data_IF_607815278380
#
_entry.id   IF_607815278380
#
_cell.length_a   1.000
_cell.length_b   1.000
_cell.length_c   1.000
_cell.angle_alpha   90.00
_cell.angle_beta   90.00
_cell.angle_gamma   90.00
#
_symmetry.space_group_name_H-M   'P 1'
#
loop_
_entity.id
_entity.type
_entity.pdbx_description
1 polymer ?
#
# COMPACT_ATOMS: atom_id res chain seq x y z
N UNK A 1 -1.00 14.58 20.90
CA UNK A 1 0.75 14.68 20.81
C UNK A 1 0.42 12.62 20.97
N UNK A 2 1.27 12.24 19.45
CA UNK A 2 1.78 11.05 19.91
C UNK A 2 2.57 11.07 21.06
N UNK A 3 2.26 10.10 21.57
CA UNK A 3 3.35 9.44 22.76
C UNK A 3 4.85 8.85 22.34
N UNK A 4 5.85 9.15 23.06
CA UNK A 4 7.04 7.83 23.06
C UNK A 4 6.80 6.64 22.65
N UNK A 5 5.36 6.07 23.30
CA UNK A 5 4.79 4.77 23.35
C UNK A 5 4.34 4.55 21.81
N UNK A 6 3.70 5.17 21.12
CA UNK A 6 3.25 5.43 19.85
C UNK A 6 4.31 5.27 19.14
N UNK A 7 5.12 6.20 18.88
CA UNK A 7 6.22 5.52 18.19
C UNK A 7 7.40 4.50 18.31
N UNK A 8 7.52 4.03 19.87
CA UNK A 8 8.22 2.79 20.14
C UNK A 8 6.89 1.72 19.12
N UNK A 9 5.90 1.66 19.51
CA UNK A 9 5.03 0.89 18.87
C UNK A 9 4.78 0.31 17.22
N UNK A 10 5.01 1.69 16.68
CA UNK A 10 5.19 1.69 15.49
C UNK A 10 6.42 1.14 14.97
N UNK A 11 7.16 1.33 15.33
CA UNK A 11 8.84 0.57 14.86
C UNK A 11 8.97 -0.85 15.32
N UNK A 12 8.43 -0.95 16.16
CA UNK A 12 8.05 -2.34 16.78
C UNK A 12 7.33 -2.81 15.47
N UNK A 13 6.27 -2.67 15.40
CA UNK A 13 5.18 -3.28 14.17
C UNK A 13 5.84 -3.04 12.47
N UNK A 14 6.62 -2.20 12.35
CA UNK A 14 7.41 -1.96 11.27
C UNK A 14 8.76 -3.00 11.46
N UNK A 15 9.63 -3.40 12.27
CA UNK A 15 10.41 -4.50 12.62
C UNK A 15 9.94 -6.08 12.84
N UNK A 16 9.11 -6.07 12.82
CA UNK A 16 8.58 -7.58 13.02
C UNK A 16 8.17 -7.73 11.32
N UNK A 17 7.20 -6.62 11.08
CA UNK A 17 6.45 -6.96 9.15
C UNK A 17 8.23 -7.06 8.79
N UNK A 18 9.33 -6.38 8.88
CA UNK A 18 10.19 -6.66 7.88
C UNK A 18 10.72 -8.00 8.21
N UNK A 19 10.82 -8.61 9.65
CA UNK A 19 11.45 -9.88 9.99
C UNK A 19 10.66 -10.81 9.29
N UNK A 20 9.67 -10.80 9.51
CA UNK A 20 8.20 -11.78 8.53
C UNK A 20 8.51 -11.90 7.15
N UNK A 21 8.65 -11.17 6.82
CA UNK A 21 8.48 -10.52 4.82
C UNK A 21 10.13 -10.80 4.27
N UNK A 22 11.20 -9.96 4.88
CA UNK A 22 12.06 -10.22 4.39
C UNK A 22 13.27 -11.19 3.83
N UNK A 23 12.82 -11.76 4.32
CA UNK A 23 13.52 -13.64 3.64
C UNK A 23 12.62 -13.91 2.69
N UNK A 24 11.55 -13.34 2.10
CA UNK A 24 10.91 -13.73 0.37
C UNK A 24 11.72 -13.51 -0.52
N UNK A 25 11.82 -13.99 -1.31
CA UNK A 25 12.71 -14.13 -2.92
C UNK A 25 12.35 -12.55 -3.07
N UNK A 26 13.55 -11.44 -3.14
CA UNK A 26 13.37 -10.75 -3.83
C UNK A 26 13.52 -10.35 -5.17
N UNK A 27 12.78 -9.17 -6.02
CA UNK A 27 12.72 -9.10 -6.65
C UNK A 27 13.82 -8.02 -7.49
N UNK A 28 14.88 -8.48 -8.18
CA UNK A 28 16.02 -7.59 -8.09
C UNK A 28 15.32 -6.65 -9.66
N UNK A 29 15.98 -5.32 -9.25
CA UNK A 29 15.88 -3.97 -10.68
C UNK A 29 17.12 -4.24 -11.32
N UNK A 30 17.15 -4.09 -12.82
CA UNK A 30 18.23 -4.06 -13.62
C UNK A 30 18.68 -5.64 -14.12
N UNK A 31 17.37 -6.82 -14.16
CA UNK A 31 17.66 -7.95 -14.36
C UNK A 31 16.53 -8.74 -15.06
N UNK A 32 16.72 -9.04 -15.53
CA UNK A 32 15.77 -10.07 -16.41
C UNK A 32 15.33 -11.15 -15.56
N UNK A 33 14.19 -11.46 -15.18
CA UNK A 33 13.51 -12.26 -14.05
C UNK A 33 12.85 -13.89 -14.37
N UNK A 34 13.81 -14.38 -14.35
CA UNK A 34 12.50 -15.68 -14.51
C UNK A 34 11.63 -16.59 -13.39
N UNK A 35 11.75 -15.69 -12.27
CA UNK A 35 10.93 -15.66 -11.15
C UNK A 35 9.43 -14.96 -11.87
N UNK A 36 8.39 -15.92 -11.69
CA UNK A 36 6.84 -15.01 -11.87
C UNK A 36 6.11 -15.00 -10.64
N UNK A 37 5.70 -13.91 -10.39
CA UNK A 37 4.72 -13.93 -8.58
C UNK A 37 3.55 -14.57 -9.16
N UNK A 38 3.35 -15.22 -8.46
CA UNK A 38 1.93 -16.33 -8.32
C UNK A 38 1.30 -16.13 -7.45
N UNK A 39 -0.15 -16.59 -7.35
CA UNK A 39 -0.71 -16.59 -5.99
C UNK A 39 -2.55 -17.10 -6.90
N UNK A 40 -2.80 -18.35 -5.91
CA UNK A 40 -4.57 -18.69 -6.77
C UNK A 40 -5.70 -17.79 -6.00
N UNK A 41 -5.60 -16.79 -4.82
CA UNK A 41 -6.47 -16.09 -4.59
C UNK A 41 -7.14 -14.95 -5.38
N UNK A 42 -8.51 -15.15 -4.97
CA UNK A 42 -9.53 -14.43 -6.27
C UNK A 42 -9.60 -13.36 -5.35
N UNK A 43 -9.62 -11.91 -6.20
CA UNK A 43 -10.03 -10.81 -5.59
C UNK A 43 -10.88 -10.00 -6.26
N UNK A 44 -11.91 -9.60 -5.29
CA UNK A 44 -12.80 -8.57 -5.93
C UNK A 44 -12.50 -7.07 -5.51
N UNK A 45 -12.60 -5.92 -6.55
CA UNK A 45 -12.06 -4.75 -5.92
C UNK A 45 -13.63 -3.86 -5.84
N UNK A 46 -14.02 -3.04 -5.03
CA UNK A 46 -15.16 -2.24 -5.06
C UNK A 46 -14.67 -1.29 -4.95
N UNK A 47 -14.50 0.05 -5.81
CA UNK A 47 -13.95 1.36 -5.68
C UNK A 47 -14.58 2.23 -6.44
N UNK A 48 -15.05 3.64 -5.46
CA UNK A 48 -15.72 5.01 -6.11
C UNK A 48 -14.02 6.15 -6.55
N UNK A 49 -13.36 5.59 -6.44
CA UNK A 49 -11.61 6.42 -6.50
C UNK A 49 -11.09 5.92 -7.65
N UNK A 50 -10.38 6.87 -8.30
CA UNK A 50 -8.99 6.28 -9.33
C UNK A 50 -7.89 5.71 -8.43
N UNK A 51 -8.11 6.00 -7.46
CA UNK A 51 -6.68 4.73 -6.86
C UNK A 51 -7.05 3.33 -6.92
N UNK A 52 -8.13 2.89 -6.60
CA UNK A 52 -8.76 1.37 -7.25
C UNK A 52 -8.36 1.22 -8.74
N UNK A 53 -8.49 1.98 -9.24
CA UNK A 53 -8.54 1.53 -11.10
C UNK A 53 -6.80 1.25 -11.28
N UNK A 54 -5.77 2.42 -10.12
CA UNK A 54 -4.46 2.61 -10.35
C UNK A 54 -3.86 1.27 -9.75
N UNK A 55 -5.03 0.71 -8.48
CA UNK A 55 -4.32 -0.69 -7.89
C UNK A 55 -4.38 -1.91 -8.52
N UNK A 56 -5.35 -1.63 -9.38
CA UNK A 56 -5.79 -2.87 -10.63
C UNK A 56 -4.66 -2.99 -11.28
N UNK A 57 -4.49 -1.57 -11.83
CA UNK A 57 -3.29 -1.64 -13.03
C UNK A 57 -2.21 -1.99 -12.63
N UNK A 58 -1.65 -1.99 -11.28
CA UNK A 58 -0.36 -1.89 -10.24
C UNK A 58 -0.64 -3.37 -10.63
N UNK A 59 -1.76 -4.55 -10.20
CA UNK A 59 -1.80 -6.06 -10.20
C UNK A 59 -1.28 -6.88 -11.57
N UNK A 60 -2.04 -6.11 -12.47
CA UNK A 60 -2.77 -7.02 -14.12
C UNK A 60 -1.14 -6.33 -14.65
N UNK A 61 -0.47 -5.28 -13.91
CA UNK A 61 1.00 -5.02 -14.80
C UNK A 61 1.42 -5.12 -16.43
N UNK A 62 0.13 -4.52 -16.99
CA UNK A 62 0.22 -3.91 -18.67
C UNK A 62 1.42 -3.35 -18.62
N UNK A 63 1.66 -2.99 -19.97
CA UNK A 63 2.40 -2.46 -20.50
C UNK A 63 1.97 -0.94 -20.91
N UNK A 64 2.77 -0.25 -20.01
CA UNK A 64 2.18 1.20 -19.94
C UNK A 64 1.52 1.85 -18.64
N UNK A 65 1.49 0.56 -18.30
CA UNK A 65 1.51 1.24 -16.33
C UNK A 65 1.73 2.45 -15.81
N UNK A 66 3.47 2.22 -16.33
CA UNK A 66 4.62 3.26 -15.64
C UNK A 66 4.28 4.21 -16.29
N UNK A 67 4.38 5.48 -15.95
CA UNK A 67 4.55 6.82 -16.66
C UNK A 67 5.55 7.81 -16.74
N UNK A 68 6.26 7.99 -15.45
CA UNK A 68 6.98 8.66 -15.06
C UNK A 68 8.91 8.88 -15.14
N UNK A 69 8.85 7.67 -15.43
CA UNK A 69 10.33 7.05 -16.19
C UNK A 69 10.82 7.74 -17.26
N UNK A 70 11.92 8.25 -17.13
CA UNK A 70 12.64 9.35 -18.41
C UNK A 70 12.88 7.69 -19.15
N UNK A 71 13.75 6.28 -18.56
CA UNK A 71 14.24 5.71 -19.86
C UNK A 71 13.82 4.52 -19.25
N UNK A 72 12.55 3.98 -19.35
CA UNK A 72 11.98 2.77 -19.37
C UNK A 72 12.98 1.44 -19.37
N UNK A 73 13.53 0.51 -18.48
CA UNK A 73 14.04 -0.67 -18.72
C UNK A 73 13.14 -2.05 -19.26
N UNK A 74 11.83 -1.88 -18.92
CA UNK A 74 10.94 -3.18 -20.20
C UNK A 74 11.15 -4.02 -18.64
N UNK A 75 11.17 -5.17 -19.09
CA UNK A 75 11.32 -6.65 -18.51
C UNK A 75 12.50 -6.46 -17.31
N UNK A 76 13.62 -5.68 -17.17
CA UNK A 76 14.37 -5.69 -16.21
C UNK A 76 13.74 -5.10 -15.27
N UNK A 77 12.70 -4.24 -14.90
CA UNK A 77 11.89 -3.20 -14.42
C UNK A 77 11.15 -4.43 -13.04
N UNK A 78 9.74 -3.77 -13.90
CA UNK A 78 8.55 -5.23 -13.63
C UNK A 78 7.72 -5.73 -14.10
N UNK A 79 7.91 -5.34 -15.88
CA UNK A 79 6.99 -5.89 -16.92
C UNK A 79 7.47 -7.25 -16.48
N UNK A 80 6.89 -8.52 -16.86
CA UNK A 80 7.10 -9.80 -17.24
C UNK A 80 7.58 -10.78 -15.51
N UNK A 81 7.46 -9.79 -14.63
CA UNK A 81 8.12 -10.28 -13.44
C UNK A 81 6.74 -10.97 -12.46
N UNK A 82 5.22 -10.51 -12.51
CA UNK A 82 4.14 -10.73 -12.54
C UNK A 82 3.06 -10.43 -13.15
N UNK A 83 1.95 -11.20 -13.47
CA UNK A 83 0.70 -10.94 -13.79
C UNK A 83 -0.57 -11.20 -12.77
N UNK A 84 -0.81 -10.24 -12.32
CA UNK A 84 -2.13 -10.71 -11.29
C UNK A 84 -3.94 -10.63 -11.82
N UNK A 85 -4.07 -10.29 -13.38
CA UNK A 85 -4.88 -10.24 -14.27
C UNK A 85 -5.95 -11.31 -14.13
N UNK A 86 -5.66 -12.59 -13.69
CA UNK A 86 -6.52 -14.03 -13.34
C UNK A 86 -7.07 -13.97 -12.38
N UNK A 87 -6.21 -12.81 -11.14
CA UNK A 87 -6.82 -12.85 -9.48
C UNK A 87 -7.42 -11.67 -9.38
N UNK A 88 -7.53 -10.76 -10.03
CA UNK A 88 -8.89 -9.80 -10.13
C UNK A 88 -10.26 -10.20 -10.90
N UNK A 89 -10.80 -11.03 -10.09
CA UNK A 89 -11.62 -11.88 -10.97
C UNK A 89 -13.44 -10.96 -11.07
N UNK A 90 -13.20 -10.05 -10.52
CA UNK A 90 -14.62 -8.84 -10.59
C UNK A 90 -14.30 -7.33 -10.18
N UNK A 91 -14.79 -6.25 -10.48
CA UNK A 91 -14.54 -5.24 -10.41
C UNK A 91 -15.66 -4.40 -9.83
N UNK A 92 -16.39 -3.63 -8.89
CA UNK A 92 -17.54 -3.21 -8.96
C UNK A 92 -17.05 -1.16 -8.70
N UNK A 93 -17.33 -0.84 -9.83
CA UNK A 93 -17.51 0.69 -9.91
C UNK A 93 -18.47 1.54 -9.11
N UNK A 94 -18.47 1.65 -7.94
CA UNK A 94 -19.61 3.27 -7.79
C UNK A 94 -19.50 4.04 -7.91
N UNK A 95 -20.71 4.88 -7.63
CA UNK A 95 -20.34 6.65 -8.26
C UNK A 95 -19.51 7.36 -6.95
N UNK A 96 -18.50 7.87 -7.53
CA UNK A 96 -17.87 8.95 -6.49
C UNK A 96 -18.27 9.96 -5.73
N UNK A 97 -18.30 9.49 -4.42
CA UNK A 97 -18.90 10.30 -2.76
C UNK A 97 -19.59 12.06 -3.54
N UNK A 98 -18.53 12.57 -4.27
CA UNK A 98 -19.21 13.94 -4.89
C UNK A 98 -20.10 13.49 -5.72
N UNK A 99 -20.93 12.84 -6.40
CA UNK A 99 -22.39 12.53 -6.96
C UNK A 99 -23.55 11.30 -6.32
N UNK A 100 -23.00 11.30 -5.07
CA UNK A 100 -24.03 10.27 -3.88
C UNK A 100 -24.60 11.58 -2.45
N UNK A 101 -25.71 11.36 -2.32
CA UNK A 101 -26.19 12.31 -1.18
C UNK A 101 -25.13 11.78 0.12
N UNK A 102 -25.49 12.77 1.27
CA UNK A 102 -24.44 12.98 2.56
C UNK A 102 -25.45 11.79 3.56
N UNK A 103 -26.26 11.37 2.97
CA UNK A 103 -27.15 9.95 3.96
C UNK A 103 -27.47 8.87 2.55
N UNK A 104 -27.00 7.93 2.60
CA UNK A 104 -28.14 6.89 1.68
C UNK A 104 -28.63 5.75 2.42
N UNK A 105 -29.77 5.94 1.89
CA UNK A 105 -31.39 5.15 2.61
C UNK A 105 -31.26 3.71 2.14
N UNK A 106 -30.54 3.44 0.83
CA UNK A 106 -30.65 2.31 0.64
C UNK A 106 -29.71 1.84 0.09
N UNK A 107 -28.24 1.45 0.56
CA UNK A 107 -26.81 1.96 0.30
C UNK A 107 -26.76 0.19 -0.51
N UNK A 108 -27.77 -0.82 -0.72
CA UNK A 108 -27.54 -2.50 -1.17
C UNK A 108 -27.90 -1.83 -2.76
N UNK A 109 -28.70 -0.78 -2.92
CA UNK A 109 -28.60 -0.47 -4.32
C UNK A 109 -27.61 -0.06 -5.45
N UNK A 110 -26.36 -0.07 -4.69
CA UNK A 110 -24.90 0.57 -5.03
C UNK A 110 -24.24 -0.07 -5.08
N UNK A 111 -24.54 -1.17 -4.19
CA UNK A 111 -23.34 -2.65 -4.21
C UNK A 111 -24.37 -3.58 -4.94
N UNK A 112 -23.43 -4.99 -5.52
CA UNK A 112 -23.85 -5.95 -6.24
C UNK A 112 -24.92 -6.71 -5.42
N UNK A 113 -26.34 -7.45 -5.63
CA UNK A 113 -26.55 -8.38 -4.53
C UNK A 113 -26.01 -9.43 -3.90
N UNK A 114 -24.64 -9.96 -4.79
CA UNK A 114 -24.10 -10.84 -4.65
C UNK A 114 -22.45 -10.86 -5.15
N UNK A 115 -21.58 -11.14 -4.54
CA UNK A 115 -20.24 -11.62 -5.19
C UNK A 115 -20.20 -12.85 -5.34
N UNK A 116 -19.07 -12.90 -7.19
CA UNK A 116 -18.74 -14.00 -7.33
C UNK A 116 -17.96 -14.73 -6.39
N UNK A 117 -17.67 -15.85 -6.51
CA UNK A 117 -16.57 -16.56 -5.83
C UNK A 117 -15.34 -16.40 -5.53
N UNK A 118 -15.05 -15.23 -4.48
CA UNK A 118 -13.98 -14.45 -4.28
C UNK A 118 -13.17 -14.81 -2.60
N UNK A 119 -12.22 -14.96 -2.33
CA UNK A 119 -11.30 -15.00 -1.27
C UNK A 119 -11.46 -13.59 -0.32
N UNK A 120 -11.26 -12.14 -1.38
CA UNK A 120 -10.78 -11.47 -0.55
C UNK A 120 -11.46 -10.26 -1.41
N UNK A 121 -12.14 -9.27 -0.58
CA UNK A 121 -12.37 -8.15 -1.54
C UNK A 121 -11.47 -6.95 -0.63
N UNK A 122 -11.28 -6.11 -1.98
CA UNK A 122 -10.22 -4.64 -2.18
C UNK A 122 -11.28 -3.66 -2.13
N UNK A 123 -11.79 -2.48 -1.08
CA UNK A 123 -12.64 -1.65 -1.07
C UNK A 123 -12.19 -0.32 -0.62
N UNK A 124 -12.44 0.74 -1.32
CA UNK A 124 -11.51 2.23 -1.41
C UNK A 124 -12.55 3.42 -2.15
N UNK A 125 -12.18 4.57 -1.68
CA UNK A 125 -13.29 5.71 -2.42
C UNK A 125 -14.44 5.53 -2.01
N UNK A 126 -15.46 4.66 -1.22
CA UNK A 126 -16.94 4.19 -1.27
C UNK A 126 -17.16 5.51 -0.25
N UNK A 127 -18.86 5.74 -0.43
CA UNK A 127 -19.51 6.31 0.72
C UNK A 127 -19.64 5.95 1.96
N UNK A 128 -19.29 6.11 2.92
CA UNK A 128 -19.69 5.82 4.60
C UNK A 128 -20.62 4.90 4.51
N UNK A 129 -21.80 4.63 4.42
CA UNK A 129 -23.39 3.82 4.24
C UNK A 129 -22.64 2.70 3.21
N UNK A 130 -22.42 2.61 2.04
CA UNK A 130 -21.34 1.64 1.21
C UNK A 130 -20.36 0.99 2.34
N UNK A 131 -19.93 1.34 3.16
CA UNK A 131 -19.02 0.79 3.60
C UNK A 131 -19.71 -0.26 4.59
N UNK A 132 -20.06 0.57 5.37
CA UNK A 132 -20.98 -0.23 6.24
C UNK A 132 -21.85 -1.39 6.33
N UNK A 133 -22.12 -1.40 4.76
CA UNK A 133 -22.84 -2.17 4.18
C UNK A 133 -22.54 -3.39 3.90
N UNK A 134 -20.90 -2.94 3.74
CA UNK A 134 -19.93 -4.10 3.06
C UNK A 134 -19.77 -5.59 3.82
N UNK A 135 -19.90 -5.79 5.28
CA UNK A 135 -19.72 -6.64 5.87
C UNK A 135 -21.08 -7.90 5.72
N UNK A 136 -22.20 -7.33 5.41
CA UNK A 136 -23.22 -8.44 5.51
C UNK A 136 -23.22 -8.93 3.57
N UNK A 137 -23.21 -8.02 2.86
CA UNK A 137 -22.76 -8.43 1.32
C UNK A 137 -21.55 -9.62 1.09
N UNK A 138 -20.12 -9.13 1.83
CA UNK A 138 -19.54 -10.57 2.44
C UNK A 138 -19.73 -11.44 2.94
N UNK A 139 -20.67 -11.99 3.80
CA UNK A 139 -21.53 -12.73 4.76
C UNK A 139 -22.10 -13.72 3.42
N UNK A 140 -22.38 -13.03 2.79
CA UNK A 140 -23.80 -13.60 2.11
C UNK A 140 -23.23 -14.50 0.69
N UNK A 141 -21.54 -13.60 0.26
CA UNK A 141 -21.25 -14.51 -0.72
C UNK A 141 -20.00 -15.11 0.01
N UNK A 142 -20.08 -15.53 1.44
CA UNK A 142 -19.27 -16.46 1.52
C UNK A 142 -17.41 -15.75 1.56
N UNK A 143 -17.33 -14.53 1.47
CA UNK A 143 -16.17 -13.87 1.31
C UNK A 143 -15.07 -13.69 2.89
N UNK A 144 -14.38 -14.18 2.96
CA UNK A 144 -13.06 -14.00 3.91
C UNK A 144 -12.55 -13.33 4.78
N UNK A 145 -11.96 -12.02 3.46
CA UNK A 145 -11.27 -11.01 4.03
C UNK A 145 -11.79 -10.15 3.66
N UNK A 146 -11.18 -9.06 3.73
CA UNK A 146 -11.83 -7.42 3.63
C UNK A 146 -10.43 -6.53 3.96
N UNK A 147 -10.22 -5.45 2.97
CA UNK A 147 -9.30 -4.93 2.64
C UNK A 147 -10.03 -3.71 2.77
N UNK A 148 -9.57 -2.30 3.57
CA UNK A 148 -10.12 -1.21 3.27
C UNK A 148 -9.02 0.05 2.70
N UNK A 149 -8.53 0.27 1.74
CA UNK A 149 -7.64 1.30 1.22
C UNK A 149 -7.88 3.02 1.67
N UNK A 150 -7.72 3.40 2.49
CA UNK A 150 -7.85 4.81 3.13
C UNK A 150 -6.74 6.06 2.10
N UNK A 151 -7.36 6.45 0.63
CA UNK A 151 -6.08 7.29 -0.21
C UNK A 151 -6.39 8.57 0.14
N UNK A 152 -7.90 9.14 0.61
CA UNK A 152 -8.51 10.70 1.27
C UNK A 152 -9.20 10.17 2.18
N UNK A 153 -9.07 11.60 3.37
CA UNK A 153 -9.09 11.85 4.43
C UNK A 153 -10.65 11.43 5.12
N UNK A 154 -11.61 11.71 4.21
CA UNK A 154 -12.95 11.44 4.09
C UNK A 154 -13.16 9.53 3.86
N UNK A 155 -12.32 8.49 3.09
CA UNK A 155 -12.02 7.64 3.03
C UNK A 155 -12.50 6.79 4.65
N UNK A 156 -13.60 6.27 4.66
CA UNK A 156 -13.89 5.28 6.09
C UNK A 156 -13.36 6.32 6.90
N UNK A 157 -14.14 7.36 7.63
CA UNK A 157 -13.42 7.68 9.13
C UNK A 157 -13.34 6.58 9.62
N UNK A 158 -12.87 6.89 11.16
CA UNK A 158 -12.78 5.95 12.38
C UNK A 158 -13.50 5.42 13.02
N UNK A 159 -15.02 6.12 12.97
CA UNK A 159 -16.04 5.57 13.71
C UNK A 159 -16.73 4.04 12.91
N UNK A 160 -16.78 4.60 11.25
CA UNK A 160 -16.52 3.27 10.35
C UNK A 160 -16.13 2.25 10.38
N UNK A 161 -14.42 2.76 10.13
CA UNK A 161 -13.60 1.27 10.46
C UNK A 161 -13.90 0.48 11.71
N UNK A 162 -14.22 1.48 12.98
CA UNK A 162 -14.33 0.62 14.07
C UNK A 162 -15.44 -0.64 13.93
N UNK A 163 -16.96 0.15 13.36
CA UNK A 163 -18.11 -0.37 13.47
C UNK A 163 -17.85 -1.89 11.97
N UNK A 164 -16.82 -1.60 11.01
CA UNK A 164 -16.28 -2.42 10.11
C UNK A 164 -15.66 -3.63 11.09
N UNK A 165 -14.77 -3.30 11.99
CA UNK A 165 -14.10 -4.00 12.05
C UNK A 165 -14.95 -5.27 13.50
N UNK A 166 -15.62 -4.43 14.02
CA UNK A 166 -16.80 -5.15 15.17
C UNK A 166 -17.31 -6.26 14.71
N UNK A 167 -18.29 -5.55 13.28
CA UNK A 167 -18.97 -6.58 12.32
C UNK A 167 -18.03 -7.55 11.25
N UNK A 168 -17.29 -7.42 11.02
CA UNK A 168 -16.13 -8.73 10.15
C UNK A 168 -15.62 -9.25 10.94
N UNK A 169 -15.58 -9.50 12.23
CA UNK A 169 -15.15 -10.47 13.68
C UNK A 169 -16.04 -10.92 13.63
N UNK A 170 -17.49 -10.21 14.09
CA UNK A 170 -18.74 -10.85 14.41
C UNK A 170 -18.80 -12.10 13.54
N UNK A 171 -18.51 -11.56 11.94
CA UNK A 171 -18.87 -12.81 10.76
C UNK A 171 -17.87 -13.74 10.58
N UNK A 172 -16.34 -13.46 11.47
CA UNK A 172 -15.47 -14.21 10.90
C UNK A 172 -14.65 -13.85 9.31
N UNK A 173 -14.77 -12.68 9.43
CA UNK A 173 -14.14 -12.11 7.79
C UNK A 173 -12.89 -11.33 8.63
N UNK A 174 -11.94 -12.05 8.11
CA UNK A 174 -10.82 -10.88 8.56
C UNK A 174 -10.80 -9.43 7.76
N UNK A 175 -9.99 -8.55 8.65
CA UNK A 175 -10.32 -7.01 8.13
C UNK A 175 -9.08 -6.23 8.60
N UNK A 176 -8.78 -5.86 7.07
CA UNK A 176 -7.47 -4.97 7.38
C UNK A 176 -7.71 -3.14 7.05
N UNK A 177 -7.03 -1.90 7.42
CA UNK A 177 -7.27 -0.99 7.05
C UNK A 177 -5.61 -0.39 6.77
N UNK A 178 -5.79 0.06 6.01
CA UNK A 178 -4.35 0.90 5.41
C UNK A 178 -5.04 2.62 5.21
N UNK A 179 -4.24 3.66 5.71
CA UNK A 179 -4.06 4.85 5.91
C UNK A 179 -2.82 5.60 5.93
N UNK A 180 -2.01 5.90 4.82
CA UNK A 180 -2.71 5.64 3.41
C UNK A 180 -1.97 4.37 3.14
N UNK A 181 -2.61 3.93 1.90
CA UNK A 181 -2.72 2.17 1.87
C UNK A 181 -1.24 1.44 1.84
N UNK A 182 -0.42 2.15 1.56
CA UNK A 182 1.12 1.96 1.89
C UNK A 182 1.51 1.82 3.13
N UNK A 183 0.55 1.86 4.30
CA UNK A 183 0.87 1.71 5.52
C UNK A 183 0.47 0.60 5.82
N UNK A 184 0.06 -0.41 4.69
CA UNK A 184 -0.63 -1.76 5.18
C UNK A 184 0.30 -2.87 5.77
N UNK A 185 0.38 -2.95 7.45
CA UNK A 185 0.73 -4.06 8.11
C UNK A 185 -0.27 -5.12 8.43
N UNK A 186 -0.01 -6.57 7.57
CA UNK A 186 -1.28 -7.12 8.28
C UNK A 186 -1.25 -7.65 9.21
N UNK A 187 -1.93 -8.11 10.49
CA UNK A 187 -1.59 -9.20 11.45
C UNK A 187 -1.23 -10.72 11.19
N UNK A 188 0.24 -10.98 11.72
CA UNK A 188 0.07 -12.09 11.22
C UNK A 188 -0.65 -13.16 11.60
N UNK A 189 -1.80 -13.70 12.16
CA UNK A 189 -2.91 -13.81 12.32
C UNK A 189 -4.00 -14.52 11.44
N UNK A 190 -4.40 -13.15 10.85
CA UNK A 190 -4.99 -13.18 9.45
C UNK A 190 -4.43 -13.40 8.33
N UNK A 191 -4.84 -15.02 7.85
CA UNK A 191 -3.83 -16.17 7.25
C UNK A 191 -4.33 -15.17 5.74
N UNK A 192 -5.32 -14.98 5.46
CA UNK A 192 -5.57 -14.70 4.31
C UNK A 192 -5.55 -13.36 3.54
N UNK A 193 -5.24 -12.31 4.30
CA UNK A 193 -4.73 -10.53 4.43
C UNK A 193 -3.04 -10.75 4.18
N UNK A 194 -2.46 -11.56 5.60
CA UNK A 194 -1.09 -11.81 5.13
C UNK A 194 -0.85 -12.63 4.05
N UNK A 195 -1.57 -13.73 3.44
CA UNK A 195 -1.26 -14.64 2.44
C UNK A 195 -1.56 -13.98 1.20
N UNK A 196 -2.36 -12.34 0.83
CA UNK A 196 -2.49 -11.41 -0.14
C UNK A 196 -1.12 -10.86 0.13
N UNK A 197 -0.31 -10.33 1.09
CA UNK A 197 0.82 -9.25 0.89
C UNK A 197 1.99 -10.59 0.47
N UNK A 198 2.00 -11.74 1.01
CA UNK A 198 3.27 -12.68 0.55
C UNK A 198 2.93 -12.91 -0.71
N UNK A 199 1.78 -13.31 -1.31
CA UNK A 199 2.00 -13.43 -2.70
C UNK A 199 1.73 -12.64 -3.59
N UNK A 200 0.90 -11.46 -3.19
CA UNK A 200 0.99 -10.17 -4.59
C UNK A 200 2.48 -9.76 -4.25
N UNK A 201 2.84 -9.43 -3.30
CA UNK A 201 4.14 -8.62 -3.25
C UNK A 201 3.17 -7.35 -2.80
N UNK A 202 1.96 -7.47 -2.31
CA UNK A 202 1.97 -5.62 -2.45
C UNK A 202 1.37 -5.40 -0.61
N UNK A 203 1.78 -3.98 -0.55
CA UNK A 203 1.55 -3.84 0.91
C UNK A 203 2.68 -2.49 1.53
N UNK A 204 2.78 -2.20 2.81
CA UNK A 204 3.81 -1.80 3.10
C UNK A 204 5.38 -2.09 2.69
N UNK A 205 5.75 -1.03 1.55
CA UNK A 205 6.91 -1.85 0.92
C UNK A 205 8.18 -1.82 1.37
N UNK A 206 8.60 -2.89 1.02
CA UNK A 206 9.72 -3.30 1.38
C UNK A 206 10.77 -3.47 0.33
N UNK A 207 12.71 -2.77 0.51
CA UNK A 207 13.38 -2.90 -0.41
C UNK A 207 14.67 -3.32 0.09
N UNK A 208 15.63 -4.02 -0.45
CA UNK A 208 17.24 -4.23 -0.30
C UNK A 208 17.90 -3.46 -0.87
N UNK A 209 18.98 -2.65 -0.89
CA UNK A 209 19.92 -2.12 -1.41
C UNK A 209 21.45 -2.73 -0.99
N UNK A 210 21.74 -3.19 -2.16
CA UNK A 210 23.47 -3.56 -1.71
C UNK A 210 24.21 -1.80 -2.46
N UNK A 211 24.94 -1.24 -1.74
CA UNK A 211 25.83 0.01 -1.68
C UNK A 211 27.30 -0.71 -1.88
N UNK A 212 27.85 -0.81 -3.26
CA UNK A 212 29.11 -0.82 -3.73
C UNK A 212 30.40 0.24 -3.94
N UNK A 213 30.90 0.20 -3.29
CA UNK A 213 31.65 1.89 -3.52
C UNK A 213 31.16 3.25 -3.47
N UNK A 214 30.05 3.27 -2.79
CA UNK A 214 29.37 4.11 -2.54
C UNK A 214 28.24 4.93 -3.94
N UNK A 215 28.08 3.69 -4.50
CA UNK A 215 26.88 3.13 -5.87
C UNK A 215 25.82 2.17 -5.71
N UNK A 216 24.62 2.53 -5.16
CA UNK A 216 23.54 1.45 -5.22
C UNK A 216 23.68 0.14 -6.18
N UNK A 217 24.10 -0.61 -6.64
CA UNK A 217 24.69 -1.47 -7.70
C UNK A 217 23.51 -2.44 -7.90
N UNK A 218 22.48 -3.08 -6.68
CA UNK A 218 21.53 -4.02 -6.39
C UNK A 218 20.39 -3.05 -5.69
N UNK A 219 19.10 -2.96 -6.45
CA UNK A 219 17.93 -2.51 -5.87
C UNK A 219 17.05 -3.86 -5.97
N UNK A 220 16.52 -4.35 -4.61
CA UNK A 220 15.68 -4.92 -5.16
C UNK A 220 14.48 -5.17 -4.20
N UNK A 221 12.98 -5.58 -4.86
CA UNK A 221 11.58 -5.16 -4.25
C UNK A 221 11.33 -6.50 -3.67
N UNK A 222 10.79 -6.51 -2.59
CA UNK A 222 10.62 -7.86 -1.84
C UNK A 222 8.57 -7.17 -1.83
N UNK A 223 8.47 -6.16 -1.30
CA UNK A 223 7.05 -5.70 -1.25
C UNK A 223 6.42 -4.62 -1.64
N UNK A 224 5.93 -3.85 -2.80
CA UNK A 224 5.43 -3.09 -3.22
C UNK A 224 4.47 -2.16 -2.96
N UNK A 225 4.23 -0.99 -2.84
CA UNK A 225 2.82 -0.46 -2.05
C UNK A 225 1.88 -0.79 -3.17
N UNK A 226 0.45 -0.20 -2.75
CA UNK A 226 -0.38 -0.60 -3.73
C UNK A 226 -0.49 -0.15 -5.00
N UNK A 227 -0.26 1.13 -5.11
CA UNK A 227 0.08 1.93 -5.98
C UNK A 227 0.91 1.89 -7.35
N UNK A 228 1.99 0.63 -6.78
CA UNK A 228 3.26 0.49 -7.10
C UNK A 228 4.03 1.85 -7.51
N UNK A 229 4.46 2.66 -6.44
CA UNK A 229 5.25 3.97 -6.48
C UNK A 229 6.99 2.97 -6.39
N UNK A 230 6.91 1.83 -5.60
CA UNK A 230 8.31 1.41 -4.91
C UNK A 230 8.73 0.87 -6.32
N UNK A 231 8.04 0.40 -7.31
CA UNK A 231 9.30 -0.19 -8.58
C UNK A 231 9.45 1.18 -9.16
N UNK A 232 9.29 2.57 -8.99
CA UNK A 232 9.36 3.46 -10.02
C UNK A 232 10.79 4.11 -8.69
N UNK A 233 10.57 4.03 -7.79
CA UNK A 233 11.75 4.28 -6.65
C UNK A 233 12.67 3.77 -7.02
N UNK A 234 12.41 2.48 -6.79
CA UNK A 234 14.20 1.29 -6.79
C UNK A 234 14.08 1.82 -8.07
N UNK A 235 13.78 1.31 -9.15
CA UNK A 235 14.28 1.76 -11.00
C UNK A 235 15.44 3.18 -10.31
N UNK A 236 14.73 3.90 -10.09
CA UNK A 236 15.49 5.43 -10.00
C UNK A 236 16.61 5.73 -8.76
N UNK A 237 17.05 4.33 -8.36
CA UNK A 237 17.69 4.20 -7.15
C UNK A 237 19.24 3.59 -7.48
N UNK A 238 18.26 2.88 -9.10
CA UNK A 238 19.74 2.15 -9.37
C UNK A 238 21.03 2.77 -9.98
N UNK A 239 21.94 2.49 -9.82
CA UNK A 239 23.36 3.55 -9.76
C UNK A 239 23.08 5.03 -9.33
N UNK A 240 22.24 4.99 -8.15
CA UNK A 240 22.74 6.38 -7.76
C UNK A 240 23.83 6.37 -6.47
N UNK A 241 24.62 7.52 -6.55
CA UNK A 241 25.73 7.24 -5.70
C UNK A 241 24.90 7.98 -4.11
N UNK A 242 25.95 7.46 -3.42
CA UNK A 242 25.65 7.38 -2.15
C UNK A 242 26.95 7.40 -1.12
N UNK A 243 26.98 8.30 -0.27
CA UNK A 243 27.62 8.63 0.48
C UNK A 243 27.16 8.42 1.80
N UNK A 244 27.59 7.37 2.81
CA UNK A 244 27.14 7.21 4.48
C UNK A 244 27.83 8.32 5.78
N UNK A 245 27.26 9.36 5.28
CA UNK A 245 27.72 10.51 5.88
C UNK A 245 26.30 11.49 6.12
N UNK A 246 26.29 12.50 7.02
CA UNK A 246 25.23 13.00 7.31
C UNK A 246 24.53 13.80 6.02
N UNK A 247 25.41 14.28 5.28
CA UNK A 247 25.29 14.68 4.18
C UNK A 247 24.23 14.19 2.70
N UNK A 248 25.60 12.76 2.79
CA UNK A 248 24.93 11.87 2.22
C UNK A 248 23.68 11.55 2.34
N UNK A 249 22.85 10.95 3.95
CA UNK A 249 22.28 10.87 4.45
C UNK A 249 20.51 11.74 4.33
N UNK A 250 21.21 13.05 4.04
CA UNK A 250 20.16 14.17 3.87
C UNK A 250 19.60 14.43 2.14
N UNK A 251 20.58 14.18 1.41
CA UNK A 251 20.42 14.13 0.08
C UNK A 251 19.57 12.66 -0.33
N UNK A 252 20.05 11.47 0.20
CA UNK A 252 19.13 10.37 -0.63
C UNK A 252 17.61 10.39 0.46
N UNK A 253 17.77 10.91 1.46
CA UNK A 253 16.20 11.14 1.96
C UNK A 253 15.49 11.75 0.66
N UNK A 254 16.19 13.55 0.81
CA UNK A 254 15.37 14.15 0.00
C UNK A 254 15.37 13.70 -1.86
N UNK A 255 15.87 12.41 -2.26
CA UNK A 255 15.84 12.05 -3.66
C UNK A 255 14.81 10.47 -3.26
N UNK A 256 14.66 10.31 -2.41
CA UNK A 256 13.35 9.41 -2.27
C UNK A 256 11.85 10.18 -1.73
N UNK A 257 11.63 11.24 -0.97
CA UNK A 257 10.93 12.31 -1.43
C UNK A 257 10.70 12.98 -2.50
N UNK A 258 11.82 13.18 -3.33
CA UNK A 258 11.71 13.79 -4.77
C UNK A 258 10.97 12.58 -5.46
N UNK A 259 11.31 11.59 -5.75
CA UNK A 259 11.07 10.28 -6.33
C UNK A 259 9.48 9.59 -5.91
N UNK A 260 9.04 10.54 -4.88
CA UNK A 260 7.69 9.39 -4.62
C UNK A 260 6.82 11.18 -4.64
N UNK A 261 7.06 11.97 -5.28
CA UNK A 261 6.25 13.08 -5.37
C UNK A 261 6.29 13.16 -6.88
N UNK A 262 7.08 12.49 -7.61
CA UNK A 262 7.24 12.88 -9.38
C UNK A 262 6.19 11.63 -9.48
N UNK A 263 6.48 10.19 -8.62
CA UNK A 263 5.44 9.57 -9.00
C UNK A 263 3.82 9.86 -8.79
N UNK A 264 2.70 9.37 -9.93
CA UNK A 264 1.35 9.95 -9.47
C UNK A 264 0.95 8.82 -8.44
N UNK A 265 1.12 9.39 -7.36
CA UNK A 265 0.38 8.61 -6.55
C UNK A 265 -1.35 9.46 -6.15
N UNK A 266 -1.66 8.51 -5.68
CA UNK A 266 -3.46 8.53 -5.62
C UNK A 266 -3.88 9.45 -3.94
N UNK A 267 -2.55 9.10 -3.15
CA UNK A 267 -2.98 9.70 -1.81
C UNK A 267 -3.41 11.24 -1.99
N UNK A 268 -4.15 11.55 -1.27
CA UNK A 268 -4.71 12.87 -1.02
C UNK A 268 -3.43 14.18 -0.48
N UNK A 269 -3.46 15.06 -1.05
CA UNK A 269 -2.74 16.34 -0.37
C UNK A 269 -3.18 17.04 0.40
N UNK A 270 -4.93 16.58 0.88
CA UNK A 270 -5.72 17.62 1.83
C UNK A 270 -5.11 16.99 3.52
N UNK A 271 -5.62 17.84 3.92
CA UNK A 271 -4.83 17.96 5.41
C UNK A 271 -6.24 16.60 6.05
N UNK A 272 -5.32 15.43 6.42
CA UNK A 272 -5.70 14.73 7.54
C UNK A 272 -5.79 14.65 9.19
N UNK A 273 -7.22 14.74 9.71
CA UNK A 273 -7.08 14.67 10.96
C UNK A 273 -6.62 13.99 11.99
N UNK A 274 -7.07 12.45 11.97
CA UNK A 274 -6.35 11.44 12.15
C UNK A 274 -4.98 11.16 12.21
N UNK A 275 -4.45 11.81 11.18
CA UNK A 275 -2.61 11.80 10.98
C UNK A 275 -2.10 12.77 11.65
N UNK A 276 -2.82 14.15 11.08
CA UNK A 276 -2.37 15.44 11.66
C UNK A 276 -1.08 15.57 10.25
N UNK A 277 -1.63 15.21 9.41
CA UNK A 277 -0.78 15.67 7.87
C UNK A 277 -1.53 15.15 6.78
N UNK A 278 -1.23 15.40 5.65
CA UNK A 278 -1.37 15.16 4.19
C UNK A 278 -1.32 13.51 4.17
N UNK A 279 -2.04 12.69 3.47
CA UNK A 279 -1.85 11.23 3.10
C UNK A 279 -0.45 11.54 2.40
N UNK A 280 -0.25 12.43 1.59
CA UNK A 280 0.80 12.06 0.22
C UNK A 280 2.13 12.45 0.96
N UNK A 281 1.91 13.19 2.12
CA UNK A 281 3.13 13.60 2.84
C UNK A 281 3.68 12.38 3.86
N UNK A 282 2.62 11.61 4.34
CA UNK A 282 2.62 10.32 5.13
C UNK A 282 3.22 9.47 3.95
N UNK A 283 2.47 8.97 3.26
CA UNK A 283 3.19 7.88 2.08
C UNK A 283 4.95 8.25 1.62
N UNK A 284 4.81 9.75 1.46
CA UNK A 284 6.64 10.49 1.46
C UNK A 284 7.51 9.39 2.47
N UNK A 285 7.08 10.10 3.84
CA UNK A 285 7.50 8.94 4.82
C UNK A 285 8.16 7.47 4.75
N UNK A 286 6.94 7.02 4.40
CA UNK A 286 6.91 5.11 4.48
C UNK A 286 7.74 5.33 3.04
N UNK A 287 7.90 5.53 2.19
CA UNK A 287 8.92 5.25 0.81
C UNK A 287 10.23 5.36 1.13
N UNK A 288 10.66 6.95 2.15
CA UNK A 288 12.37 7.07 2.53
C UNK A 288 12.10 6.12 3.95
N UNK A 289 10.89 5.77 4.48
CA UNK A 289 11.61 4.52 5.82
C UNK A 289 12.12 2.96 4.79
N UNK A 290 11.24 3.19 3.86
CA UNK A 290 11.76 1.62 2.74
C UNK A 290 13.22 2.00 2.86
N UNK A 291 13.57 2.95 1.84
CA UNK A 291 14.89 2.63 1.08
C UNK A 291 16.18 3.14 2.04
N UNK A 292 15.40 3.64 3.77
CA UNK A 292 16.90 3.35 4.70
C UNK A 292 16.71 2.11 5.41
N UNK A 293 15.55 1.59 5.35
CA UNK A 293 15.70 0.30 5.88
C UNK A 293 15.68 -0.78 5.15
N UNK A 294 16.29 -0.51 4.02
CA UNK A 294 16.94 -1.76 2.71
C UNK A 294 18.06 -1.51 2.60
N UNK A 295 18.93 -0.33 3.33
CA UNK A 295 19.79 0.15 4.07
C UNK A 295 20.69 -0.45 5.23
N UNK A 296 19.79 -0.89 6.04
CA UNK A 296 20.29 -1.29 7.16
C UNK A 296 20.35 -0.06 8.46
N UNK A 297 20.03 0.86 7.86
CA UNK A 297 19.91 2.69 8.70
C UNK A 297 19.25 2.80 9.47
N UNK A 298 18.86 1.75 10.49
CA UNK A 298 17.86 1.58 11.67
C UNK A 298 17.75 3.18 12.20
N UNK A 299 18.97 3.53 13.30
CA UNK A 299 19.09 5.03 13.61
C UNK A 299 17.83 6.17 12.85
N UNK A 300 18.36 5.94 11.28
CA UNK A 300 17.76 7.24 10.52
C UNK A 300 16.09 7.08 10.15
N UNK A 301 15.93 5.73 10.05
CA UNK A 301 14.77 4.68 10.37
C UNK A 301 13.61 5.65 11.27
N UNK A 302 14.36 5.18 12.61
CA UNK A 302 14.05 5.38 13.91
C UNK A 302 13.30 7.13 13.87
N UNK A 303 14.39 7.91 13.62
CA UNK A 303 14.14 9.23 13.18
C UNK A 303 12.83 9.54 12.63
N UNK A 304 12.92 8.68 11.07
CA UNK A 304 11.76 9.14 9.97
C UNK A 304 10.69 8.54 10.89
N UNK A 305 10.68 8.00 11.34
CA UNK A 305 8.86 7.25 11.78
C UNK A 305 8.99 8.62 13.34
N UNK A 306 9.73 8.89 13.86
CA UNK A 306 8.94 9.22 15.02
C UNK A 306 8.74 11.08 14.21
N UNK A 307 9.15 11.41 13.33
CA UNK A 307 9.12 12.89 12.42
C UNK A 307 7.73 12.36 12.08
N UNK A 308 7.22 11.35 11.42
CA UNK A 308 6.00 10.78 10.32
C UNK A 308 4.96 11.36 11.40
N UNK A 309 4.99 11.04 13.14
CA UNK A 309 4.33 10.17 13.61
C UNK A 309 3.99 11.85 14.37
N UNK A 310 5.29 12.64 14.54
CA UNK A 310 4.48 13.97 15.08
C UNK A 310 3.62 14.56 14.40
N UNK A 311 2.28 14.35 15.01
CA UNK A 311 0.96 15.62 14.79
C UNK A 311 1.94 17.16 14.73
N UNK A 312 1.68 17.62 13.06
CA UNK A 312 1.59 18.77 13.15
C UNK A 312 0.11 19.97 13.38
N UNK A 313 0.55 20.47 13.85
CA UNK A 313 -0.61 20.99 14.53
C UNK A 313 -1.07 22.49 14.11
N UNK A 314 -2.24 22.58 13.07
CA UNK A 314 -2.42 23.52 12.09
C UNK A 314 -3.68 24.43 12.99
#
# INVERSE_FOLDING_TARGET
>A
MYSIADAEYELRRVTEYWNHFSNLPPVAIGEVSGLTLVSDLKIAVITGSEFGSRFISNLCNYSGFCTRCLSCIGDRCRYGKFDFSKNVVYVHEVPPRTELPSVIDEPEKYLPERLPSVDIVVATGLHSDLYLALPDLLRKSDVKALIVFREDPQDAPYGVIKDLEDTCRSYGIEFATAKPACSLIPDPKMSIITRFVREFRVGRPLIKIECIDGVFKRVEVIVSTPCGCTWFVARNLLDYRFQPNERGILDLRKRAFMLHHTYPCKASMEWDRELGDSLMHIASFICAESVFQGLGMHDVVRNLVIERLKRKIV
#
